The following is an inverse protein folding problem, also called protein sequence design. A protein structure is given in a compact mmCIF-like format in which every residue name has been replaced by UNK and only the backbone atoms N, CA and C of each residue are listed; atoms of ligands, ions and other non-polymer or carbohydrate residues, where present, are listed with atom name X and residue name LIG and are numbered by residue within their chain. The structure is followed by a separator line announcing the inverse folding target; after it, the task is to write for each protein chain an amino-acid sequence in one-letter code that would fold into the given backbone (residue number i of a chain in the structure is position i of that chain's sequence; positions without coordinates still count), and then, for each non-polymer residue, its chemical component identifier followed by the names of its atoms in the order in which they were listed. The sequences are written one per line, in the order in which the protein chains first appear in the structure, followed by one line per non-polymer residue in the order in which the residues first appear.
data_IF_299299035352
#
_entry.id   IF_299299035352
#
_cell.length_a   1.000
_cell.length_b   1.000
_cell.length_c   1.000
_cell.angle_alpha   90.00
_cell.angle_beta   90.00
_cell.angle_gamma   90.00
#
_symmetry.space_group_name_H-M   'P 1'
#
loop_
_entity.id
_entity.type
_entity.pdbx_description
1 polymer ?
#
# COMPACT_ATOMS: atom_id res chain seq x y z
N UNK A 1 -5.77 -13.80 -3.93
CA UNK A 1 -5.12 -12.75 -2.71
C UNK A 1 -4.95 -11.99 -2.74
N UNK A 2 -5.96 -10.50 -2.25
CA UNK A 2 -6.05 -9.68 -2.32
C UNK A 2 -5.19 -8.48 -1.73
N UNK A 3 -4.45 -7.97 -2.19
CA UNK A 3 -2.94 -6.82 -1.03
C UNK A 3 -4.14 -5.23 -0.36
N UNK A 4 -4.08 -5.60 0.44
CA UNK A 4 -4.34 -3.92 0.69
C UNK A 4 -2.73 -3.11 0.55
N UNK A 5 -2.45 -2.01 0.04
CA UNK A 5 -1.57 -0.91 0.58
C UNK A 5 -2.10 -0.12 1.36
N UNK A 6 -2.02 0.44 2.53
CA UNK A 6 -2.85 1.16 3.88
C UNK A 6 -1.74 1.92 4.11
N UNK A 7 -1.91 3.17 3.47
CA UNK A 7 -1.18 4.64 3.60
C UNK A 7 -2.19 5.70 4.43
N UNK A 8 -2.23 5.17 5.75
CA UNK A 8 -2.80 6.17 6.74
C UNK A 8 -1.59 6.65 7.42
N UNK A 9 -1.13 8.00 7.60
CA UNK A 9 -0.12 8.56 8.46
C UNK A 9 -0.21 8.24 9.77
N UNK A 10 -1.07 8.09 10.64
CA UNK A 10 -1.37 8.09 11.85
C UNK A 10 -2.42 6.63 12.18
N UNK A 11 -2.17 5.71 11.71
CA UNK A 11 -3.19 4.15 11.82
C UNK A 11 -3.72 4.47 13.27
N UNK A 12 -3.50 4.35 14.34
CA UNK A 12 -4.03 4.79 15.74
C UNK A 12 -5.22 5.66 15.62
N UNK A 13 -5.06 6.95 15.36
CA UNK A 13 -5.84 7.64 15.19
C UNK A 13 -6.98 7.56 14.08
N UNK A 14 -6.80 6.39 13.49
CA UNK A 14 -7.94 6.31 12.34
C UNK A 14 -9.30 5.72 12.93
N UNK A 15 -10.29 6.43 12.67
CA UNK A 15 -11.78 5.99 13.10
C UNK A 15 -12.19 4.95 11.78
N UNK A 16 -12.40 5.52 10.13
CA UNK A 16 -12.97 4.61 9.16
C UNK A 16 -12.40 3.70 8.79
N UNK A 17 -10.87 4.31 8.32
CA UNK A 17 -10.13 3.18 7.19
C UNK A 17 -10.08 2.19 9.03
N UNK A 18 -9.58 2.06 9.71
CA UNK A 18 -9.49 1.24 11.16
C UNK A 18 -10.36 0.00 11.16
N UNK A 19 -12.17 0.60 10.63
CA UNK A 19 -13.08 -0.31 10.43
C UNK A 19 -13.10 -1.11 9.61
N UNK A 20 -12.75 -0.04 8.79
CA UNK A 20 -12.67 -0.43 6.94
C UNK A 20 -11.87 -2.17 7.15
N UNK A 21 -10.21 -2.02 7.66
CA UNK A 21 -9.21 -3.08 7.75
C UNK A 21 -9.67 -3.96 9.19
N UNK A 22 -10.78 -3.66 9.44
CA UNK A 22 -11.18 -4.35 10.87
C UNK A 22 -12.57 -5.87 9.79
N UNK A 23 -13.06 -4.96 8.80
CA UNK A 23 -13.79 -6.04 8.19
C UNK A 23 -12.95 -6.67 7.37
N UNK A 24 -11.99 -6.33 6.72
CA UNK A 24 -11.53 -6.87 5.42
C UNK A 24 -10.45 -7.80 5.99
N UNK A 25 -9.79 -8.01 7.31
CA UNK A 25 -9.24 -8.99 7.91
C UNK A 25 -10.08 -9.96 7.86
N UNK A 26 -11.28 -10.52 8.12
CA UNK A 26 -12.31 -11.07 8.10
C UNK A 26 -12.69 -12.34 6.99
N UNK A 27 -11.95 -11.78 5.91
CA UNK A 27 -12.03 -12.35 4.52
C UNK A 27 -10.74 -13.53 4.48
N UNK A 28 -11.16 -14.15 3.67
CA UNK A 28 -9.83 -15.28 3.55
C UNK A 28 -8.68 -14.37 2.45
N UNK A 29 -7.53 -14.92 2.46
CA UNK A 29 -6.44 -14.25 1.77
C UNK A 29 -6.81 -12.30 1.21
N UNK A 30 -6.39 -12.25 2.74
CA UNK A 30 -5.87 -10.54 2.70
C UNK A 30 -4.95 -9.86 3.25
N UNK A 31 -4.04 -10.00 2.66
CA UNK A 31 -2.69 -9.55 2.88
C UNK A 31 -2.69 -8.12 3.00
N UNK A 32 -2.02 -7.18 4.72
CA UNK A 32 -2.55 -5.72 4.40
C UNK A 32 -1.05 -5.13 5.18
N UNK A 33 -0.65 -4.20 4.05
CA UNK A 33 1.03 -3.79 4.09
C UNK A 33 0.70 -1.85 4.44
N UNK A 34 1.19 -1.91 6.06
CA UNK A 34 0.70 -0.89 6.03
C UNK A 34 2.20 0.33 5.99
N UNK A 35 2.09 0.98 5.12
CA UNK A 35 3.03 1.98 4.65
C UNK A 35 4.08 2.91 5.74
N UNK A 36 3.06 3.26 6.49
CA UNK A 36 3.75 4.29 7.79
C UNK A 36 4.13 3.27 8.79
N UNK A 37 3.53 2.51 8.59
CA UNK A 37 4.35 1.27 9.86
C UNK A 37 5.34 0.90 9.31
N UNK A 38 5.77 0.32 8.32
CA UNK A 38 6.75 -0.77 7.36
C UNK A 38 7.64 0.45 7.47
N UNK A 39 7.65 1.44 7.11
CA UNK A 39 8.75 2.65 6.24
C UNK A 39 8.15 4.29 7.36
N UNK A 40 9.06 4.44 8.14
CA UNK A 40 8.64 6.00 9.04
C UNK A 40 9.40 6.79 8.14
N UNK A 41 10.55 6.08 8.50
CA UNK A 41 11.86 7.34 7.54
C UNK A 41 11.80 7.19 5.75
N UNK A 42 10.90 6.78 5.31
CA UNK A 42 10.34 6.95 3.86
C UNK A 42 11.44 5.99 3.12
N UNK A 43 11.93 5.19 3.68
CA UNK A 43 12.96 4.15 2.39
C UNK A 43 11.89 2.80 2.37
N UNK A 44 11.71 2.97 1.38
CA UNK A 44 10.61 2.26 0.64
C UNK A 44 11.61 0.81 0.48
N UNK A 45 11.45 -0.57 0.45
CA UNK A 45 12.20 -1.66 0.48
C UNK A 45 11.46 -2.10 -1.21
N UNK A 46 11.70 -1.49 -2.25
CA UNK A 46 11.19 -2.09 -3.62
C UNK A 46 11.08 -3.20 -3.96
N UNK A 47 12.22 -4.53 -3.27
CA UNK A 47 11.94 -5.56 -3.57
C UNK A 47 11.12 -6.23 -2.58
N UNK A 48 10.47 -5.91 -1.91
CA UNK A 48 9.41 -6.76 -0.87
C UNK A 48 8.05 -6.38 -1.40
N UNK A 49 8.02 -5.06 -2.11
CA UNK A 49 7.07 -4.30 -2.54
C UNK A 49 6.33 -5.32 -3.78
N UNK A 50 7.45 -5.07 -4.72
CA UNK A 50 7.21 -5.93 -5.51
C UNK A 50 6.86 -7.42 -5.49
N UNK A 51 7.78 -7.67 -4.82
CA UNK A 51 7.30 -9.74 -4.60
C UNK A 51 6.07 -9.78 -3.60
N UNK A 52 5.44 -9.03 -2.59
CA UNK A 52 3.97 -8.92 -2.63
C UNK A 52 2.81 -8.24 -3.67
N UNK A 53 3.23 -7.53 -4.42
CA UNK A 53 2.73 -7.42 -5.46
C UNK A 53 2.31 -8.53 -6.31
N UNK A 54 3.72 -9.07 -6.51
CA UNK A 54 3.64 -10.47 -7.58
C UNK A 54 2.70 -11.68 -7.06
N UNK A 55 2.51 -11.59 -5.89
CA UNK A 55 1.44 -12.58 -5.24
C UNK A 55 -0.19 -12.21 -5.08
N UNK A 56 -0.03 -10.94 -5.58
CA UNK A 56 -1.64 -10.50 -5.76
C UNK A 56 -2.26 -10.14 -6.42
N UNK A 57 -3.66 -10.95 -6.89
CA UNK A 57 -4.55 -10.55 -7.84
C UNK A 57 -5.61 -9.30 -7.82
N UNK A 58 -5.44 -8.80 -6.85
CA UNK A 58 -6.12 -7.72 -6.23
C UNK A 58 -5.11 -6.77 -5.17
N UNK A 59 -5.16 -5.58 -6.04
CA UNK A 59 -4.17 -4.47 -5.21
C UNK A 59 -5.22 -4.02 -4.82
N UNK A 60 -5.31 -2.70 -3.53
CA UNK A 60 -6.41 -1.79 -3.26
C UNK A 60 -5.30 -0.86 -2.54
N UNK A 61 -5.26 0.33 -3.01
CA UNK A 61 -4.83 1.65 -2.66
C UNK A 61 -5.73 2.21 -1.26
N UNK A 62 -5.66 2.02 -0.27
CA UNK A 62 -6.75 2.51 0.34
C UNK A 62 -5.66 3.70 2.16
N UNK A 63 -6.24 4.40 1.75
CA UNK A 63 -6.01 5.66 2.78
C UNK A 63 -6.88 6.83 2.98
N UNK A 64 -6.47 8.05 3.59
CA UNK A 64 -7.24 8.91 3.84
C UNK A 64 -7.31 10.20 2.75
N UNK A 65 -8.52 10.47 2.42
CA UNK A 65 -8.07 11.89 1.53
C UNK A 65 -7.09 13.00 1.66
N UNK A 66 -6.35 13.16 1.42
CA UNK A 66 -5.64 14.79 1.89
C UNK A 66 -5.83 15.46 0.65
N UNK A 67 -6.04 16.81 0.70
CA UNK A 67 -5.69 18.05 -0.09
C UNK A 67 -6.23 17.06 -1.57
N UNK A 68 -7.19 16.83 -1.57
CA UNK A 68 -8.40 16.32 -2.92
C UNK A 68 -6.78 15.14 -3.67
N UNK A 69 -6.05 14.55 -3.04
CA UNK A 69 -5.17 13.46 -3.07
C UNK A 69 -4.78 12.32 -2.17
N UNK A 70 -3.24 11.97 -2.36
CA UNK A 70 -2.63 10.87 -1.60
C UNK A 70 -1.99 11.05 -0.77
N UNK A 71 -1.97 10.36 0.68
CA UNK A 71 -0.72 10.76 1.33
C UNK A 71 0.90 10.76 0.66
N UNK A 72 1.78 11.25 1.32
CA UNK A 72 2.84 11.41 0.65
C UNK A 72 3.84 10.18 0.23
N UNK A 73 3.58 9.49 1.21
CA UNK A 73 4.40 7.75 1.66
C UNK A 73 3.86 7.35 0.29
N UNK A 74 2.07 7.02 0.10
CA UNK A 74 1.49 6.76 -1.00
C UNK A 74 2.23 6.64 -2.66
N UNK A 75 2.54 8.28 -2.50
CA UNK A 75 2.77 8.71 -3.54
C UNK A 75 4.72 8.41 -3.33
N UNK A 76 5.23 8.33 -3.02
CA UNK A 76 6.54 7.52 -2.85
C UNK A 76 6.45 6.39 -3.40
N UNK A 77 5.72 5.68 -2.74
CA UNK A 77 4.93 3.99 -2.44
C UNK A 77 5.38 3.78 -4.47
N UNK A 78 4.36 4.38 -4.69
CA UNK A 78 4.29 4.63 -6.40
C UNK A 78 5.42 4.94 -7.56
N UNK A 79 5.92 5.91 -7.37
CA UNK A 79 7.32 6.33 -7.73
C UNK A 79 8.05 5.19 -7.76
N UNK A 80 8.69 4.69 -6.61
CA UNK A 80 9.82 3.50 -6.10
C UNK A 80 9.61 2.48 -7.03
N UNK A 81 8.22 1.56 -6.09
CA UNK A 81 7.43 0.73 -6.44
C UNK A 81 7.40 -0.10 -8.01
N UNK A 82 6.66 1.18 -8.53
CA UNK A 82 5.98 1.13 -9.89
C UNK A 82 7.18 1.50 -10.75
N UNK A 83 8.16 0.52 -11.23
CA UNK A 83 9.85 0.88 -11.57
C UNK A 83 9.52 0.53 -12.82
N UNK A 84 10.61 0.93 -14.26
CA UNK A 84 10.82 0.81 -15.28
C UNK A 84 11.26 -0.64 -15.23
N UNK A 85 10.91 -2.05 -16.04
CA UNK A 85 10.69 -2.80 -16.53
C UNK A 85 10.59 -4.29 -15.68
N UNK A 86 9.85 -3.54 -14.91
CA UNK A 86 9.15 -4.24 -13.84
C UNK A 86 7.49 -4.19 -14.16
N UNK A 87 7.19 -2.51 -13.62
CA UNK A 87 5.49 -2.13 -14.34
C UNK A 87 5.47 -1.31 -15.33
N UNK A 88 6.03 -0.72 -15.83
CA UNK A 88 6.32 -0.08 -17.65
C UNK A 88 7.41 -0.30 -18.03
N UNK A 89 7.41 0.04 -19.61
CA UNK A 89 8.70 -0.15 -20.45
C UNK A 89 9.46 -1.11 -20.84
N UNK A 90 10.19 -1.68 -21.27
CA UNK A 90 11.12 -2.41 -22.13
C UNK A 90 11.00 -3.74 -20.85
N UNK A 91 10.56 -4.67 -21.07
CA UNK A 91 10.67 -5.80 -20.20
C UNK A 91 9.71 -6.08 -18.98
N UNK A 92 8.91 -4.91 -18.53
CA UNK A 92 7.70 -4.86 -17.97
C UNK A 92 7.54 -3.35 -17.35
#
# INVERSE_FOLDING_TARGET
MILIIYAHPYPHHSHANKRMLEQARTLEGVEIRSLYQLYPDFNIDIAAEQEALSRADLIVWQHPMQWYSIPPLLKLWIDKVLSHGWAYGHGG
#
